data_IF_576682068765
#
_entry.id   IF_576682068765
#
_cell.length_a   1.000
_cell.length_b   1.000
_cell.length_c   1.000
_cell.angle_alpha   90.00
_cell.angle_beta   90.00
_cell.angle_gamma   90.00
#
_symmetry.space_group_name_H-M   'P 1'
#
loop_
_entity.id
_entity.type
_entity.pdbx_description
1 polymer ?
#
# COMPACT_ATOMS: atom_id res chain seq x y z
N UNK A 1 -0.06 24.91 23.83
CA UNK A 1 -0.15 23.89 22.36
C UNK A 1 -0.57 22.42 22.48
N UNK A 2 -1.71 22.46 22.59
CA UNK A 2 -2.37 20.85 22.46
C UNK A 2 -1.53 20.40 21.34
N UNK A 3 -0.85 19.25 22.08
CA UNK A 3 -0.16 17.86 21.46
C UNK A 3 -1.31 17.52 20.87
N UNK A 4 -2.61 17.30 19.52
CA UNK A 4 -3.43 16.31 19.67
C UNK A 4 -2.42 15.19 19.19
N UNK A 5 -2.88 14.11 20.41
CA UNK A 5 -2.55 13.16 19.57
C UNK A 5 -3.33 12.51 18.88
N UNK A 6 -2.91 12.29 17.48
CA UNK A 6 -3.28 11.72 16.47
C UNK A 6 -3.79 9.87 16.84
N UNK A 7 -4.84 9.49 16.63
CA UNK A 7 -4.93 8.06 16.69
C UNK A 7 -4.22 7.20 16.30
N UNK A 8 -4.01 5.56 15.96
CA UNK A 8 -3.41 5.12 14.97
C UNK A 8 -4.44 4.59 13.98
N UNK A 9 -6.03 4.74 13.99
CA UNK A 9 -6.89 4.85 12.71
C UNK A 9 -6.87 6.29 11.56
N UNK A 10 -6.79 7.25 12.84
CA UNK A 10 -6.62 8.49 11.88
C UNK A 10 -5.25 8.46 11.18
N UNK A 11 -4.02 8.37 11.79
CA UNK A 11 -2.73 7.71 11.16
C UNK A 11 -2.77 6.65 9.68
N UNK A 12 -3.73 6.05 9.84
CA UNK A 12 -3.80 5.08 9.15
C UNK A 12 -4.79 5.11 8.04
N UNK A 13 -5.40 6.28 7.79
CA UNK A 13 -6.05 7.30 6.80
C UNK A 13 -5.32 7.96 6.44
N UNK A 14 -4.62 8.89 6.76
CA UNK A 14 -3.76 9.85 6.21
C UNK A 14 -2.89 9.10 5.51
N UNK A 15 -2.07 7.84 5.89
CA UNK A 15 -1.17 7.20 5.35
C UNK A 15 -1.47 6.67 4.05
N UNK A 16 -3.24 5.89 3.88
CA UNK A 16 -3.90 5.49 3.12
C UNK A 16 -4.33 6.19 1.84
N UNK A 17 -4.36 7.52 2.63
CA UNK A 17 -4.53 8.49 1.82
C UNK A 17 -3.61 8.86 0.60
N UNK A 18 -2.36 9.06 1.28
CA UNK A 18 -0.89 9.64 0.63
C UNK A 18 -0.89 8.45 -0.25
N UNK A 19 -0.48 7.15 -0.13
CA UNK A 19 -0.14 5.91 -0.84
C UNK A 19 -1.22 5.64 -1.61
N UNK A 20 -2.58 6.18 -1.49
CA UNK A 20 -3.48 6.06 -2.71
C UNK A 20 -3.60 6.77 -3.59
N UNK A 21 -2.28 8.63 -3.51
CA UNK A 21 -2.38 9.10 -4.35
C UNK A 21 -1.11 8.84 -5.25
N UNK A 22 0.26 8.28 -4.67
CA UNK A 22 1.33 7.73 -5.42
C UNK A 22 1.12 6.78 -5.88
N UNK A 23 0.20 5.77 -6.00
CA UNK A 23 -0.37 4.86 -6.54
C UNK A 23 -0.97 5.39 -7.88
N UNK A 24 -2.20 6.10 -8.02
CA UNK A 24 -2.84 7.09 -8.83
C UNK A 24 -1.23 7.61 -9.94
N UNK A 25 -0.42 8.38 -9.60
CA UNK A 25 0.84 8.92 -9.88
C UNK A 25 1.60 8.22 -10.80
N UNK A 26 1.93 7.07 -10.50
CA UNK A 26 2.43 6.11 -10.75
C UNK A 26 3.49 5.72 -9.95
N UNK A 27 3.93 6.54 -8.72
CA UNK A 27 5.56 6.89 -8.01
C UNK A 27 5.59 5.36 -7.29
N UNK A 28 5.34 4.60 -8.00
CA UNK A 28 5.55 3.14 -6.80
C UNK A 28 6.07 2.35 -7.04
N UNK A 29 6.84 1.69 -6.61
CA UNK A 29 7.95 0.15 -7.10
C UNK A 29 7.21 -0.74 -7.45
N UNK A 30 7.94 -0.29 -8.85
CA UNK A 30 7.27 -1.20 -10.23
C UNK A 30 7.94 -2.96 -9.85
N UNK A 31 8.97 -2.75 -9.67
CA UNK A 31 9.56 -3.93 -8.99
C UNK A 31 8.75 -4.82 -8.07
N UNK A 32 8.62 -4.29 -6.67
CA UNK A 32 7.95 -4.87 -5.74
C UNK A 32 6.37 -4.94 -6.85
N UNK A 33 5.81 -4.44 -7.29
CA UNK A 33 4.63 -4.59 -7.76
C UNK A 33 4.36 -5.97 -8.65
N UNK A 34 5.85 -6.15 -9.72
CA UNK A 34 5.71 -7.50 -10.60
C UNK A 34 6.43 -8.56 -9.69
N UNK A 35 6.85 -8.36 -8.50
CA UNK A 35 7.11 -10.01 -7.44
C UNK A 35 5.88 -10.18 -6.65
N UNK A 36 5.11 -9.09 -6.42
CA UNK A 36 3.41 -9.39 -5.89
C UNK A 36 2.85 -9.88 -7.02
N UNK A 37 2.64 -9.63 -7.81
CA UNK A 37 2.14 -10.29 -9.38
C UNK A 37 2.21 -11.75 -9.70
N UNK A 38 3.79 -11.80 -9.57
CA UNK A 38 4.04 -13.01 -10.03
C UNK A 38 4.02 -14.10 -8.69
N UNK A 39 3.81 -13.82 -7.69
CA UNK A 39 3.48 -14.39 -6.77
C UNK A 39 1.70 -15.21 -6.94
N UNK A 40 1.17 -14.00 -7.12
CA UNK A 40 -0.53 -14.02 -7.25
C UNK A 40 -0.52 -14.89 -8.51
N UNK A 41 0.06 -15.15 -9.16
CA UNK A 41 0.18 -15.95 -10.31
C UNK A 41 0.41 -17.73 -10.14
N UNK A 42 1.46 -17.22 -9.38
CA UNK A 42 1.89 -19.01 -8.79
C UNK A 42 0.63 -19.35 -7.54
N UNK A 43 0.03 -18.57 -7.00
CA UNK A 43 -1.21 -18.90 -6.33
C UNK A 43 -2.62 -19.24 -7.47
N UNK A 44 -2.55 -18.84 -8.76
CA UNK A 44 -3.33 -19.46 -9.43
C UNK A 44 -4.84 -18.24 -9.90
N UNK A 45 -4.36 -16.79 -9.00
CA UNK A 45 -4.82 -15.76 -9.81
C UNK A 45 -4.79 -15.23 -11.38
N UNK A 46 -5.40 -15.31 -12.04
CA UNK A 46 -5.80 -15.20 -13.17
C UNK A 46 -5.52 -13.60 -13.60
N UNK A 47 -4.69 -13.55 -14.85
CA UNK A 47 -3.89 -12.81 -15.41
C UNK A 47 -4.79 -11.36 -15.49
N UNK A 48 -4.33 -10.37 -15.76
CA UNK A 48 -5.56 -9.01 -16.38
C UNK A 48 -5.71 -8.12 -14.99
N UNK A 49 -6.71 -7.69 -15.00
CA UNK A 49 -7.19 -6.08 -14.39
C UNK A 49 -7.11 -6.78 -12.83
N UNK A 50 -7.96 -7.98 -12.51
CA UNK A 50 -8.06 -8.47 -10.77
C UNK A 50 -6.68 -8.67 -10.29
N UNK A 51 -5.58 -9.86 -11.10
CA UNK A 51 -4.54 -10.03 -10.48
C UNK A 51 -3.79 -8.60 -10.51
N UNK A 52 -3.90 -7.92 -11.13
CA UNK A 52 -3.18 -6.21 -11.14
C UNK A 52 -4.19 -5.44 -10.21
N UNK A 53 -5.05 -5.38 -9.92
CA UNK A 53 -6.04 -4.59 -8.73
C UNK A 53 -5.45 -5.24 -7.38
N UNK A 54 -5.40 -6.56 -7.58
CA UNK A 54 -5.24 -7.19 -6.06
C UNK A 54 -3.55 -6.89 -5.98
N UNK A 55 -2.59 -7.17 -6.63
CA UNK A 55 -1.43 -6.65 -6.06
C UNK A 55 -0.87 -5.50 -6.25
N UNK A 56 -2.26 -4.29 -7.02
CA UNK A 56 -1.91 -2.94 -6.18
C UNK A 56 -2.23 -2.96 -4.41
N UNK A 57 -3.28 -3.60 -4.54
CA UNK A 57 -4.05 -3.37 -2.83
C UNK A 57 -3.10 -4.02 -1.92
N UNK A 58 -2.54 -4.82 -2.05
CA UNK A 58 -0.75 -5.85 -1.45
C UNK A 58 -0.19 -4.53 -1.16
N UNK A 59 0.31 -4.10 -2.42
CA UNK A 59 1.56 -2.73 -2.15
C UNK A 59 0.59 -1.99 -1.57
N UNK A 60 -0.27 -1.35 -1.66
CA UNK A 60 -0.24 -0.56 -0.84
C UNK A 60 -0.42 -0.68 0.67
N UNK A 61 -0.99 -2.28 0.73
CA UNK A 61 -1.08 -2.37 2.66
C UNK A 61 0.51 -2.48 3.38
N UNK A 62 1.33 -2.67 2.15
CA UNK A 62 2.45 -3.02 2.52
C UNK A 62 2.99 -1.35 2.99
N UNK A 63 2.95 -0.79 1.91
CA UNK A 63 3.92 0.57 2.04
C UNK A 63 2.79 1.52 3.14
N UNK A 64 1.57 1.04 3.56
CA UNK A 64 0.82 1.67 4.63
C UNK A 64 1.79 1.36 6.10
N UNK A 65 1.88 -0.02 6.17
CA UNK A 65 2.23 -0.57 7.08
C UNK A 65 4.33 -0.40 7.50
N UNK A 66 5.01 -0.04 6.31
CA UNK A 66 6.22 0.20 6.20
C UNK A 66 6.16 1.75 7.07
N UNK A 67 5.29 2.66 6.80
CA UNK A 67 5.08 3.93 7.20
C UNK A 67 4.63 4.40 8.66
N UNK A 68 3.67 3.59 8.84
CA UNK A 68 3.43 3.29 10.23
C UNK A 68 4.33 2.53 11.07
N UNK A 69 5.30 1.97 10.47
CA UNK A 69 6.82 1.77 11.04
C UNK A 69 7.75 2.55 10.84
N UNK A 70 7.72 3.21 10.48
CA UNK A 70 8.67 4.49 10.42
C UNK A 70 8.15 5.59 11.33
N UNK A 71 6.68 5.73 11.03
CA UNK A 71 6.15 6.55 12.29
C UNK A 71 5.60 6.26 13.62
N UNK A 72 6.17 5.15 13.89
CA UNK A 72 5.93 4.69 15.60
C UNK A 72 6.82 5.49 15.89
N UNK A 73 5.85 5.89 16.81
CA UNK A 73 6.15 6.42 18.56
C UNK A 73 6.32 5.60 19.16
#
# INVERSE_FOLDING_TARGET
MNKENITKQELMEIIGEEIGIKIKNGDIDSDALVEIASDLEKKGVPAGDERRTTALEILRQRMIDEELKKRAI
#
